data_IF_573870700985
#
_entry.id   IF_573870700985
#
_cell.length_a   1.000
_cell.length_b   1.000
_cell.length_c   1.000
_cell.angle_alpha   90.00
_cell.angle_beta   90.00
_cell.angle_gamma   90.00
#
_symmetry.space_group_name_H-M   'P 1'
#
loop_
_entity.id
_entity.type
_entity.pdbx_description
1 polymer ?
#
# COMPACT_ATOMS: atom_id res chain seq x y z
N UNK A 1 11.61 13.90 -4.51
CA UNK A 1 10.00 13.47 -5.22
C UNK A 1 9.06 12.78 -5.26
N UNK A 2 7.68 12.45 -5.08
CA UNK A 2 7.28 11.23 -5.33
C UNK A 2 7.10 10.35 -5.79
N UNK A 3 7.47 10.63 -6.83
CA UNK A 3 7.96 9.64 -7.92
C UNK A 3 9.15 8.42 -7.24
N UNK A 4 9.74 8.78 -6.78
CA UNK A 4 10.90 8.15 -5.81
C UNK A 4 10.79 7.43 -4.42
N UNK A 5 9.35 7.51 -4.16
CA UNK A 5 9.33 6.84 -3.07
C UNK A 5 7.97 6.74 -2.71
N UNK A 6 7.64 5.33 -2.01
CA UNK A 6 7.02 4.22 -1.86
C UNK A 6 6.20 4.72 -0.37
N UNK A 7 4.70 4.89 -0.73
CA UNK A 7 4.65 4.42 1.23
C UNK A 7 3.84 2.89 1.30
N UNK A 8 4.28 2.46 2.41
CA UNK A 8 3.70 1.07 2.80
C UNK A 8 2.87 1.34 4.13
N UNK A 9 1.25 1.00 4.16
CA UNK A 9 0.53 1.21 5.10
C UNK A 9 -0.29 0.07 5.58
N UNK A 10 -0.59 0.28 6.51
CA UNK A 10 -1.76 -0.95 7.06
C UNK A 10 -3.02 -0.71 7.65
N UNK A 11 -3.31 0.63 7.20
CA UNK A 11 -4.57 1.72 7.84
C UNK A 11 -5.14 2.25 6.86
N UNK A 12 -6.47 2.61 6.61
CA UNK A 12 -6.96 4.01 5.26
C UNK A 12 -6.43 5.07 5.33
N UNK A 13 -6.45 5.40 6.93
CA UNK A 13 -6.05 7.19 6.75
C UNK A 13 -4.03 7.25 6.10
N UNK A 14 -3.29 6.21 6.93
CA UNK A 14 -2.52 5.96 5.98
C UNK A 14 -2.44 5.99 4.25
N UNK A 15 -3.13 5.00 3.96
CA UNK A 15 -3.33 4.55 2.46
C UNK A 15 -3.64 5.84 1.89
N UNK A 16 -5.27 6.63 2.92
CA UNK A 16 -5.41 7.72 1.85
C UNK A 16 -4.41 9.37 1.87
N UNK A 17 -3.37 9.27 2.92
CA UNK A 17 -2.59 10.20 3.10
C UNK A 17 -1.19 10.02 1.85
N UNK A 18 -1.15 8.81 1.76
CA UNK A 18 -0.31 8.09 0.68
C UNK A 18 -0.64 8.69 -0.77
N UNK A 19 -2.09 8.40 -1.25
CA UNK A 19 -3.18 8.49 -2.49
C UNK A 19 -2.92 10.02 -2.96
N UNK A 20 -3.35 10.87 -1.88
CA UNK A 20 -3.48 12.01 -1.59
C UNK A 20 -2.10 12.90 -2.45
N UNK A 21 -0.80 12.63 -1.66
CA UNK A 21 0.64 12.98 -1.81
C UNK A 21 1.22 12.62 -3.39
N UNK A 22 0.01 12.02 -4.14
CA UNK A 22 0.41 11.52 -5.03
C UNK A 22 2.00 10.02 -5.19
N UNK A 23 1.61 9.52 -4.14
CA UNK A 23 2.80 9.14 -3.69
C UNK A 23 2.55 7.39 -3.69
N UNK A 24 3.27 6.30 -5.13
CA UNK A 24 2.52 4.67 -5.42
C UNK A 24 2.83 4.42 -3.50
N UNK A 25 1.67 3.74 -3.37
CA UNK A 25 0.97 3.29 -1.71
C UNK A 25 0.71 1.94 -1.76
N UNK A 26 1.54 1.00 -1.31
CA UNK A 26 0.92 -0.02 -0.57
C UNK A 26 0.77 -0.45 0.11
N UNK A 27 -0.87 -1.21 0.00
CA UNK A 27 -1.60 -1.34 1.11
C UNK A 27 -1.11 -2.55 2.13
N UNK A 28 -0.73 -3.41 2.96
CA UNK A 28 -0.59 -4.83 3.58
C UNK A 28 -1.50 -4.80 4.47
N UNK A 29 -2.83 -6.14 4.19
CA UNK A 29 -4.13 -6.26 5.15
C UNK A 29 -3.51 -7.33 5.80
N UNK A 30 -2.60 -6.58 7.03
CA UNK A 30 -2.49 -7.26 8.53
C UNK A 30 -3.42 -6.83 9.66
N UNK A 31 -4.50 -5.99 9.67
CA UNK A 31 -5.60 -6.12 10.71
C UNK A 31 -6.62 -6.45 10.36
N UNK A 32 -7.39 -6.33 11.07
CA UNK A 32 -8.90 -6.98 10.85
C UNK A 32 -9.67 -6.13 9.84
N UNK A 33 -9.65 -5.39 8.92
CA UNK A 33 -9.99 -5.28 8.05
C UNK A 33 -10.38 -5.55 6.89
N UNK A 34 -11.79 -5.82 5.84
CA UNK A 34 -11.52 -6.22 4.51
C UNK A 34 -10.53 -5.36 3.92
N UNK A 35 -9.78 -5.97 2.90
CA UNK A 35 -8.91 -5.29 1.82
C UNK A 35 -9.53 -4.31 1.03
N UNK A 36 -10.78 -4.43 0.69
CA UNK A 36 -11.33 -3.43 -0.27
C UNK A 36 -11.46 -2.21 0.26
N UNK A 37 -11.42 -2.35 1.61
CA UNK A 37 -11.14 -0.82 2.65
C UNK A 37 -9.92 -0.26 2.09
N UNK A 38 -8.72 -0.99 1.88
CA UNK A 38 -7.94 -0.27 1.47
C UNK A 38 -7.39 0.15 0.23
N UNK A 39 -8.15 -0.67 -0.83
CA UNK A 39 -8.12 -0.12 -2.40
C UNK A 39 -9.10 0.91 -2.00
N UNK A 40 -10.26 1.14 -1.80
CA UNK A 40 -11.23 2.17 -1.68
C UNK A 40 -10.67 3.57 -1.06
N UNK A 41 -9.62 3.55 -0.34
CA UNK A 41 -8.63 4.39 0.25
C UNK A 41 -7.31 5.39 -0.71
N UNK A 42 -7.30 4.02 -1.83
CA UNK A 42 -6.42 5.16 -3.06
C UNK A 42 -5.05 4.37 -3.06
N UNK A 43 -5.37 2.48 -2.45
CA UNK A 43 -4.17 2.35 -2.42
C UNK A 43 -3.63 1.49 -3.95
N UNK A 44 -2.62 1.71 -4.54
CA UNK A 44 -2.34 1.10 -5.77
C UNK A 44 -1.82 -0.55 -5.76
N UNK A 45 -1.63 -1.35 -4.74
CA UNK A 45 -1.11 -2.46 -4.64
C UNK A 45 -1.49 -2.99 -3.26
N UNK A 46 -2.33 -4.17 -2.95
CA UNK A 46 -3.13 -4.94 -1.95
C UNK A 46 -2.17 -6.27 -1.81
N UNK A 47 -1.23 -6.25 -0.37
CA UNK A 47 -1.10 -7.16 -0.77
C UNK A 47 -1.45 -7.93 1.01
N UNK A 48 -1.05 -9.11 1.11
CA UNK A 48 -1.97 -10.03 2.27
C UNK A 48 -1.22 -9.67 3.89
N UNK A 49 0.22 -9.43 3.47
CA UNK A 49 1.53 -9.42 4.59
C UNK A 49 2.40 -8.68 4.37
N UNK A 50 2.97 -8.29 5.48
CA UNK A 50 4.80 -7.84 4.45
C UNK A 50 5.86 -8.79 4.80
N UNK A 51 5.15 -10.17 4.60
CA UNK A 51 6.25 -11.43 4.34
C UNK A 51 5.66 -11.21 2.91
N UNK A 52 4.37 -11.33 2.39
CA UNK A 52 4.43 -11.41 0.85
C UNK A 52 5.36 -9.66 0.36
N UNK A 53 4.66 -8.65 0.93
CA UNK A 53 5.36 -7.64 0.27
C UNK A 53 6.84 -7.84 -0.03
N UNK A 54 7.86 -8.37 1.11
CA UNK A 54 9.24 -9.25 1.01
C UNK A 54 9.27 -10.20 -0.46
N UNK A 55 8.54 -10.77 -0.68
CA UNK A 55 8.52 -12.04 -1.29
C UNK A 55 8.11 -11.60 -2.80
N UNK A 56 7.32 -10.49 -2.77
CA UNK A 56 7.17 -9.68 -4.22
C UNK A 56 8.49 -8.62 -4.37
N UNK A 57 8.79 -7.88 -3.47
CA UNK A 57 9.61 -6.88 -3.91
C UNK A 57 10.31 -6.37 -5.24
N UNK A 58 11.31 -7.64 -5.46
CA UNK A 58 11.76 -7.53 -6.45
C UNK A 58 11.03 -7.94 -7.75
N UNK A 59 9.68 -8.24 -7.91
CA UNK A 59 9.01 -8.15 -8.99
C UNK A 59 8.27 -7.30 -9.28
N UNK A 60 7.97 -6.17 -8.17
CA UNK A 60 7.50 -4.61 -8.24
C UNK A 60 8.26 -4.20 -9.52
N UNK A 61 7.48 -3.31 -9.81
CA UNK A 61 7.60 -2.74 -11.17
C UNK A 61 7.51 -0.97 -10.58
N UNK A 62 8.16 -0.78 -9.50
CA UNK A 62 8.22 0.81 -9.67
C UNK A 62 8.93 1.98 -10.27
#
# INVERSE_FOLDING_TARGET
KASEAVVVENAPLGVEAGHKAGIFTIAVNTGPLDGQVLLDSGADLLLPSMQALCDTWDNLDL
#
